data_IF_286344472645
#
_entry.id   IF_286344472645
#
_cell.length_a   1.000
_cell.length_b   1.000
_cell.length_c   1.000
_cell.angle_alpha   90.00
_cell.angle_beta   90.00
_cell.angle_gamma   90.00
#
_symmetry.space_group_name_H-M   'P 1'
#
loop_
_entity.id
_entity.type
_entity.pdbx_description
1 polymer ?
#
# COMPACT_ATOMS: atom_id res chain seq x y z
N UNK A 1 -1.74 -14.70 15.84
CA UNK A 1 -1.48 -14.19 14.34
C UNK A 1 -1.46 -12.73 15.15
N UNK A 2 -0.23 -12.17 14.46
CA UNK A 2 -0.22 -10.83 14.48
C UNK A 2 0.38 -10.11 13.58
N UNK A 3 0.60 -10.55 12.63
CA UNK A 3 1.30 -9.90 11.25
C UNK A 3 -0.39 -9.54 9.93
N UNK A 4 -0.79 -9.83 10.20
CA UNK A 4 -1.92 -9.59 9.53
C UNK A 4 -2.46 -8.05 9.04
N UNK A 5 -2.11 -7.06 10.03
CA UNK A 5 -2.30 -5.70 9.23
C UNK A 5 -1.20 -5.46 8.00
N UNK A 6 0.11 -6.05 8.57
CA UNK A 6 1.05 -5.74 7.77
C UNK A 6 1.24 -6.42 6.45
N UNK A 7 -0.14 -7.69 5.84
CA UNK A 7 -0.65 -7.94 5.07
C UNK A 7 -1.41 -7.18 3.88
N UNK A 8 -2.23 -6.22 5.02
CA UNK A 8 -3.17 -5.17 4.45
C UNK A 8 -2.16 -4.14 3.75
N UNK A 9 -1.38 -3.92 4.35
CA UNK A 9 -0.48 -3.01 4.37
C UNK A 9 0.19 -3.27 2.86
N UNK A 10 1.02 -4.18 2.88
CA UNK A 10 1.36 -4.85 1.74
C UNK A 10 0.60 -4.93 0.60
N UNK A 11 -0.68 -5.02 0.61
CA UNK A 11 -1.53 -5.18 -0.38
C UNK A 11 -1.76 -3.54 -0.68
N UNK A 12 -1.75 -2.70 0.24
CA UNK A 12 -2.43 -1.13 -0.37
C UNK A 12 -1.42 -1.11 -1.10
N UNK A 13 0.30 -1.22 -0.57
CA UNK A 13 1.32 0.02 -1.41
C UNK A 13 1.38 -1.07 -2.90
N UNK A 14 1.11 -2.39 -2.97
CA UNK A 14 1.05 -2.81 -4.16
C UNK A 14 -0.27 -2.31 -5.06
N UNK A 15 -1.15 -2.20 -4.71
CA UNK A 15 -2.42 -1.76 -5.36
C UNK A 15 -2.13 -0.24 -6.02
N UNK A 16 -1.35 0.37 -5.28
CA UNK A 16 -0.80 1.89 -5.68
C UNK A 16 0.36 1.44 -6.40
N UNK A 17 1.15 1.05 -6.46
CA UNK A 17 2.36 0.62 -7.94
C UNK A 17 2.00 0.16 -8.72
N UNK A 18 1.04 -0.75 -8.66
CA UNK A 18 0.33 -1.36 -10.39
C UNK A 18 -1.17 -1.30 -10.70
N UNK A 19 -2.04 0.39 -9.59
CA UNK A 19 -3.57 0.52 -10.25
C UNK A 19 -3.98 -0.48 -10.32
N UNK A 20 -4.20 -1.76 -9.37
CA UNK A 20 -5.18 -2.54 -8.98
C UNK A 20 -5.52 -2.89 -7.71
N UNK A 21 -6.90 -2.58 -8.06
CA UNK A 21 -7.58 -3.35 -7.05
C UNK A 21 -7.82 -4.95 -6.70
N UNK A 22 -6.88 -5.53 -5.83
CA UNK A 22 -7.80 -6.85 -5.90
C UNK A 22 -8.81 -7.61 -5.46
N UNK A 23 -9.94 -7.86 -5.89
CA UNK A 23 -11.40 -8.77 -6.09
C UNK A 23 -10.78 -9.71 -4.92
N UNK A 24 -12.21 -10.26 -4.22
CA UNK A 24 -12.60 -11.36 -3.36
C UNK A 24 -12.84 -12.35 -4.35
N UNK A 25 -12.11 -12.94 -4.90
CA UNK A 25 -12.42 -14.40 -5.62
C UNK A 25 -12.88 -14.91 -5.10
N UNK A 26 -12.66 -15.76 -3.82
CA UNK A 26 -13.36 -16.65 -3.74
C UNK A 26 -14.80 -17.08 -2.90
N UNK A 27 -15.48 -15.80 -3.24
CA UNK A 27 -17.12 -15.74 -3.42
C UNK A 27 -17.60 -15.40 -4.83
N UNK A 28 -18.24 -15.45 -4.87
CA UNK A 28 -19.09 -14.93 -7.06
C UNK A 28 -19.82 -13.79 -6.29
N UNK A 29 -20.38 -13.46 -5.28
CA UNK A 29 -21.00 -11.82 -4.46
C UNK A 29 -20.84 -11.99 -3.09
N UNK A 30 -21.49 -10.81 -2.48
CA UNK A 30 -21.70 -10.70 -0.94
C UNK A 30 -22.80 -11.31 -0.40
N UNK A 31 -22.49 -12.12 0.69
CA UNK A 31 -23.67 -12.77 1.21
C UNK A 31 -24.94 -11.72 1.27
N UNK A 32 -26.14 -11.84 1.58
CA UNK A 32 -27.78 -11.67 1.94
C UNK A 32 -27.53 -10.17 3.00
N UNK A 33 -27.10 -11.07 4.31
CA UNK A 33 -26.90 -9.93 5.08
C UNK A 33 -25.91 -9.44 5.64
N UNK A 34 -24.62 -8.71 4.59
CA UNK A 34 -23.97 -7.98 4.31
C UNK A 34 -24.26 -6.84 3.91
N UNK A 35 -24.46 -5.72 4.77
CA UNK A 35 -24.37 -4.32 4.48
C UNK A 35 -23.62 -3.17 3.73
N UNK A 36 -24.23 -2.95 2.60
CA UNK A 36 -23.29 -2.65 1.19
C UNK A 36 -24.05 -1.27 0.91
N UNK A 37 -24.52 -0.78 1.19
CA UNK A 37 -25.38 0.55 0.77
C UNK A 37 -24.53 1.95 0.51
N UNK A 38 -23.34 1.80 0.88
CA UNK A 38 -22.01 2.66 1.03
C UNK A 38 -20.79 1.96 0.52
N UNK A 39 -20.90 0.49 0.28
CA UNK A 39 -19.39 -0.10 -0.19
C UNK A 39 -19.26 -0.62 -1.36
N UNK A 40 -18.43 -0.21 -2.85
CA UNK A 40 -18.03 -1.48 -3.58
C UNK A 40 -17.37 -2.76 -2.96
N UNK A 41 -17.87 -3.75 -2.94
CA UNK A 41 -17.48 -5.08 -2.79
C UNK A 41 -17.08 -5.64 -3.75
N UNK A 42 -15.63 -5.61 -4.26
CA UNK A 42 -15.03 -6.18 -5.39
C UNK A 42 -14.83 -7.83 -5.31
N UNK A 43 -15.49 -8.61 -6.62
CA UNK A 43 -15.18 -10.33 -6.65
C UNK A 43 -13.85 -9.89 -7.49
N UNK A 44 -14.03 -8.94 -8.56
CA UNK A 44 -13.10 -9.00 -9.23
C UNK A 44 -11.69 -8.09 -9.50
N UNK A 45 -11.07 -8.04 -10.29
CA UNK A 45 -9.91 -7.13 -9.75
C UNK A 45 -10.28 -5.73 -10.70
N UNK A 46 -9.99 -4.53 -9.87
CA UNK A 46 -10.44 -3.27 -10.86
C UNK A 46 -9.27 -2.64 -10.78
N UNK A 47 -9.20 -2.22 -12.42
CA UNK A 47 -7.85 -1.55 -12.90
C UNK A 47 -8.33 0.13 -12.73
N UNK A 48 -7.29 0.80 -11.86
CA UNK A 48 -7.30 1.95 -12.19
C UNK A 48 -6.18 2.80 -12.24
N UNK A 49 -5.84 4.47 -12.59
CA UNK A 49 -4.70 5.22 -12.20
C UNK A 49 -4.16 4.45 -11.02
N UNK A 50 -2.55 4.61 -10.69
CA UNK A 50 -1.99 4.45 -9.58
C UNK A 50 -2.25 5.12 -8.75
N UNK A 51 -2.64 6.82 -8.99
CA UNK A 51 -3.09 7.77 -8.28
C UNK A 51 -4.40 7.60 -7.93
N UNK A 52 -5.29 6.72 -8.30
CA UNK A 52 -6.91 7.22 -8.18
C UNK A 52 -7.40 7.45 -6.52
N UNK A 53 -6.75 6.68 -5.74
CA UNK A 53 -7.10 7.22 -4.74
C UNK A 53 -6.17 7.57 -3.54
N UNK A 54 -6.76 8.76 -3.45
CA UNK A 54 -5.35 9.69 -2.25
C UNK A 54 -5.32 8.69 -1.21
N UNK A 55 -6.15 7.76 -0.47
CA UNK A 55 -5.74 7.13 0.52
C UNK A 55 -6.45 5.91 0.82
N UNK A 56 -5.59 5.11 1.87
CA UNK A 56 -6.55 3.54 2.18
C UNK A 56 -7.23 3.59 4.12
N UNK A 57 -8.41 2.74 4.12
CA UNK A 57 -8.30 2.70 5.75
C UNK A 57 -7.68 0.88 5.65
N UNK A 58 -6.98 0.84 6.73
CA UNK A 58 -6.62 -0.38 7.39
C UNK A 58 -7.78 -0.63 8.63
N UNK A 59 -8.13 -2.08 8.51
CA UNK A 59 -9.19 -2.09 9.96
C UNK A 59 -8.57 -3.40 10.08
N UNK A 60 -8.06 -3.75 11.45
CA UNK A 60 -8.29 -4.58 12.41
C UNK A 60 -8.35 -5.28 13.46
N UNK A 61 -9.03 -6.31 14.07
CA UNK A 61 -9.62 -6.38 15.45
C UNK A 61 -8.91 -8.47 15.47
N UNK A 62 -9.17 -8.31 16.69
CA UNK A 62 -8.05 -9.16 17.74
C UNK A 62 -9.28 -9.68 19.23
N UNK A 63 -8.77 -11.00 19.46
CA UNK A 63 -9.35 -10.79 20.81
C UNK A 63 -8.95 -10.33 22.37
N UNK A 64 -9.92 -10.61 22.94
CA UNK A 64 -9.66 -9.25 24.39
C UNK A 64 -10.51 -7.78 24.02
N UNK A 65 -10.90 -7.90 22.66
CA UNK A 65 -11.39 -6.41 22.40
C UNK A 65 -10.29 -5.13 21.55
N UNK A 66 -9.60 -6.12 21.09
CA UNK A 66 -8.64 -4.79 20.63
C UNK A 66 -8.77 -4.60 19.21
N UNK A 67 -8.88 -3.70 18.60
CA UNK A 67 -9.27 -2.91 17.33
C UNK A 67 -8.75 -1.89 17.07
N UNK A 68 -8.46 -1.91 15.92
CA UNK A 68 -7.18 -0.97 15.28
C UNK A 68 -7.77 -0.27 14.15
N UNK A 69 -7.65 1.04 13.72
CA UNK A 69 -7.79 1.43 12.33
C UNK A 69 -6.39 2.42 11.72
N UNK A 70 -6.07 2.88 10.47
CA UNK A 70 -5.33 2.97 10.02
C UNK A 70 -5.00 3.61 8.79
N UNK A 71 -5.26 5.14 8.87
CA UNK A 71 -5.69 5.77 7.23
C UNK A 71 -3.77 5.83 6.67
N UNK A 72 -4.00 5.07 5.47
CA UNK A 72 -2.31 5.53 4.64
C UNK A 72 -3.01 6.19 3.60
N UNK A 73 -1.92 7.27 3.19
CA UNK A 73 -1.59 8.19 2.35
C UNK A 73 -1.25 8.06 1.25
N UNK A 74 -1.51 8.02 -0.11
CA UNK A 74 -1.05 7.54 -1.37
C UNK A 74 0.87 8.61 -1.66
N UNK A 75 1.56 7.77 -2.47
CA UNK A 75 3.20 8.70 -2.47
C UNK A 75 2.95 9.87 -3.03
N UNK A 76 2.04 10.31 -4.24
CA UNK A 76 1.86 11.83 -4.45
C UNK A 76 1.56 12.71 -3.15
N UNK A 77 0.37 12.66 -3.24
CA UNK A 77 -0.04 13.44 -1.65
C UNK A 77 1.06 13.66 -0.99
N UNK A 78 1.59 12.14 -0.07
CA UNK A 78 2.48 12.82 0.61
C UNK A 78 3.65 13.51 0.52
N UNK A 79 4.15 13.02 -0.97
CA UNK A 79 5.36 13.97 -1.34
C UNK A 79 4.57 15.55 -1.47
N UNK A 80 3.58 15.74 -1.93
CA UNK A 80 2.78 17.35 -2.03
C UNK A 80 3.39 18.25 -0.45
N UNK A 81 2.66 16.88 0.28
CA UNK A 81 2.75 17.68 1.79
C UNK A 81 4.53 18.10 2.35
N UNK A 82 5.71 17.18 1.43
CA UNK A 82 6.68 17.32 1.80
C UNK A 82 7.40 18.15 1.08
N UNK A 83 6.62 18.43 0.19
CA UNK A 83 7.39 19.61 -0.67
C UNK A 83 6.81 21.17 -0.25
N UNK A 84 5.53 20.93 0.24
CA UNK A 84 5.17 22.02 1.31
C UNK A 84 5.84 22.55 2.53
N UNK A 85 6.32 21.37 2.94
CA UNK A 85 7.12 22.05 4.14
C UNK A 85 8.73 22.19 3.96
N UNK A 86 9.39 21.50 3.18
CA UNK A 86 10.96 21.64 2.97
C UNK A 86 11.02 23.05 2.10
N UNK A 87 12.62 23.47 2.35
CA UNK A 87 12.80 23.91 1.45
C UNK A 87 13.48 23.57 -0.14
N UNK A 88 13.50 23.85 -1.28
CA UNK A 88 14.35 23.60 -2.44
C UNK A 88 15.38 22.71 -2.42
N UNK A 89 16.49 23.68 -1.33
CA UNK A 89 17.95 23.14 -1.29
C UNK A 89 17.60 21.63 -0.15
N UNK A 90 16.93 21.74 0.75
CA UNK A 90 16.81 20.51 1.32
C UNK A 90 15.74 19.01 0.26
N UNK A 91 15.37 19.86 -0.22
CA UNK A 91 14.39 18.50 -1.19
C UNK A 91 15.40 18.09 -2.43
N UNK A 92 16.59 19.00 -2.85
CA UNK A 92 17.08 17.97 -3.85
C UNK A 92 18.11 17.43 -3.03
N UNK A 93 18.72 17.94 -1.43
CA UNK A 93 19.36 17.10 -1.08
C UNK A 93 19.09 15.56 -0.57
N UNK A 94 17.44 15.63 -0.23
CA UNK A 94 16.94 14.46 -0.09
C UNK A 94 16.84 13.69 -1.41
N UNK A 95 16.50 14.24 -2.20
CA UNK A 95 16.28 13.64 -3.82
C UNK A 95 17.46 12.83 -4.33
N UNK A 96 18.59 13.36 -4.23
CA UNK A 96 20.23 13.20 -4.23
C UNK A 96 20.42 11.83 -3.19
N UNK A 97 19.91 12.01 -1.95
CA UNK A 97 20.03 10.46 -1.17
C UNK A 97 19.13 9.20 -1.28
N UNK A 98 18.22 9.76 -2.27
CA UNK A 98 17.40 8.49 -2.26
C UNK A 98 17.56 7.91 -3.84
N UNK A 99 18.44 8.65 -4.73
CA UNK A 99 18.66 7.65 -5.79
C UNK A 99 19.54 6.72 -5.43
N UNK A 100 20.74 7.11 -4.56
CA UNK A 100 21.70 5.80 -3.79
C UNK A 100 20.64 4.64 -3.36
N UNK A 101 20.01 5.23 -2.41
CA UNK A 101 18.92 3.95 -1.66
C UNK A 101 18.47 3.48 -2.75
N UNK A 102 17.07 3.98 -4.02
CA UNK A 102 16.66 3.47 -5.02
C UNK A 102 17.85 2.30 -5.45
N UNK A 103 18.71 2.85 -5.97
CA UNK A 103 19.84 1.77 -6.29
C UNK A 103 20.53 0.58 -5.54
N UNK A 104 20.72 0.48 -4.46
CA UNK A 104 21.02 -0.32 -3.72
C UNK A 104 19.80 -1.28 -3.47
N UNK A 105 18.60 -0.67 -3.28
CA UNK A 105 17.28 -1.62 -3.06
C UNK A 105 17.09 -2.35 -4.34
N UNK A 106 17.44 -2.06 -5.28
CA UNK A 106 16.88 -2.68 -6.97
C UNK A 106 17.81 -3.54 -6.82
N UNK A 107 19.53 -3.34 -6.22
CA UNK A 107 20.36 -4.63 -6.46
C UNK A 107 20.50 -5.34 -5.63
N UNK A 108 19.61 -5.17 -4.31
CA UNK A 108 18.94 -6.13 -3.36
C UNK A 108 17.91 -7.24 -4.11
N UNK A 109 16.77 -6.59 -4.47
CA UNK A 109 15.73 -7.36 -5.41
C UNK A 109 16.36 -8.24 -6.16
N UNK A 110 16.95 -7.37 -6.97
CA UNK A 110 17.99 -8.54 -7.95
C UNK A 110 19.11 -9.75 -7.59
N UNK A 111 19.39 -9.71 -6.40
CA UNK A 111 19.76 -11.18 -5.66
C UNK A 111 18.95 -11.65 -5.44
N UNK A 112 18.36 -10.76 -4.46
CA UNK A 112 17.09 -12.19 -3.96
C UNK A 112 16.20 -12.88 -5.22
N UNK A 113 16.07 -12.34 -6.27
CA UNK A 113 15.75 -12.84 -7.34
C UNK A 113 16.55 -13.77 -7.92
N UNK A 114 17.85 -13.69 -8.06
CA UNK A 114 18.40 -14.64 -8.57
C UNK A 114 19.03 -15.86 -7.75
N UNK A 115 18.64 -16.42 -6.32
CA UNK A 115 18.63 -16.72 -5.19
C UNK A 115 20.19 -16.57 -4.63
N UNK A 116 20.81 -15.48 -4.86
CA UNK A 116 22.21 -15.70 -4.64
C UNK A 116 22.23 -14.53 -3.50
N UNK A 117 21.41 -15.07 -2.28
CA UNK A 117 21.35 -15.11 -1.71
C UNK A 117 21.42 -16.16 -0.53
N UNK A 118 22.98 -16.23 0.11
CA UNK A 118 23.02 -17.18 0.92
C UNK A 118 22.95 -16.41 2.49
N UNK A 119 22.10 -16.92 3.02
CA UNK A 119 22.31 -16.73 4.52
C UNK A 119 23.73 -16.67 5.24
#
# INVERSE_FOLDING_TARGET
MAVAAGDQLMSVLGTWSRGVIPGIHSVKEPAKDVYRDNLDILTENKVNESSHFIGAFLNAKGFGGNNASAFIVNNPTTLGIIENKYSKEELRSYKTKLENTRSNAKKYNSKVAKRVFMI
#
